data_IF_594797876837
#
_entry.id   IF_594797876837
#
_cell.length_a   1.000
_cell.length_b   1.000
_cell.length_c   1.000
_cell.angle_alpha   90.00
_cell.angle_beta   90.00
_cell.angle_gamma   90.00
#
_symmetry.space_group_name_H-M   'P 1'
#
loop_
_entity.id
_entity.type
_entity.pdbx_description
1 polymer ?
#
# COMPACT_ATOMS: atom_id res chain seq x y z
N UNK A 1 9.32 14.26 24.52
CA UNK A 1 8.62 12.94 23.54
C UNK A 1 8.56 12.34 22.31
N UNK A 2 9.53 12.13 21.78
CA UNK A 2 9.55 12.17 20.29
C UNK A 2 7.97 10.74 20.32
N UNK A 3 6.97 11.22 19.71
CA UNK A 3 5.97 10.29 19.20
C UNK A 3 6.50 10.25 17.47
N UNK A 4 7.27 9.47 17.16
CA UNK A 4 6.80 8.52 15.49
C UNK A 4 5.92 7.69 15.83
N UNK A 5 4.67 8.89 16.00
CA UNK A 5 3.53 6.95 15.68
C UNK A 5 3.95 7.34 13.83
N UNK A 6 4.27 5.82 13.69
CA UNK A 6 4.19 5.48 12.48
C UNK A 6 2.89 5.88 11.47
N UNK A 7 2.48 7.52 11.21
CA UNK A 7 1.38 7.74 10.48
C UNK A 7 1.00 6.96 8.90
N UNK A 8 1.79 5.99 8.50
CA UNK A 8 1.96 5.57 7.60
C UNK A 8 0.65 4.55 7.66
N UNK A 9 -0.34 4.55 8.78
CA UNK A 9 -1.46 3.36 8.41
C UNK A 9 -3.06 3.86 9.05
N UNK A 10 -2.79 5.40 8.96
CA UNK A 10 -3.55 6.15 9.25
C UNK A 10 -4.36 6.71 7.96
N UNK A 11 -4.26 6.44 6.94
CA UNK A 11 -5.13 7.04 5.83
C UNK A 11 -7.06 7.25 6.14
N UNK A 12 -7.43 8.20 5.46
CA UNK A 12 -8.99 8.43 5.73
C UNK A 12 -9.68 7.13 5.32
N UNK A 13 -10.80 6.41 5.34
CA UNK A 13 -11.57 5.75 5.24
C UNK A 13 -12.40 5.93 3.50
N UNK A 14 -12.20 7.09 3.43
CA UNK A 14 -12.36 7.36 1.78
C UNK A 14 -11.60 7.40 0.60
N UNK A 15 -10.42 7.40 1.69
CA UNK A 15 -8.93 7.60 0.88
C UNK A 15 -8.43 5.73 0.35
N UNK A 16 -9.15 5.15 1.33
CA UNK A 16 -8.87 3.65 1.22
C UNK A 16 -9.71 3.06 -0.43
N UNK A 17 -11.13 3.44 0.14
CA UNK A 17 -12.24 3.54 -0.79
C UNK A 17 -11.47 3.81 -2.27
N UNK A 18 -11.06 4.81 -2.32
CA UNK A 18 -10.37 5.65 -3.38
C UNK A 18 -9.33 4.46 -4.44
N UNK A 19 -8.39 4.16 -3.40
CA UNK A 19 -7.69 3.45 -4.17
C UNK A 19 -8.27 2.07 -4.29
N UNK A 20 -8.71 1.51 -3.66
CA UNK A 20 -9.94 0.60 -3.64
C UNK A 20 -10.46 0.25 -5.53
N UNK A 21 -11.27 1.40 -5.51
CA UNK A 21 -11.58 2.13 -6.61
C UNK A 21 -10.83 1.93 -7.91
N UNK A 22 -9.29 2.84 -8.03
CA UNK A 22 -8.70 3.77 -8.44
C UNK A 22 -7.00 3.04 -8.76
N UNK A 23 -6.91 2.48 -7.95
CA UNK A 23 -5.36 1.73 -7.49
C UNK A 23 -4.99 0.65 -8.86
N UNK A 24 -3.77 0.27 -8.58
CA UNK A 24 -3.64 -0.99 -8.81
C UNK A 24 -4.21 -2.38 -8.06
N UNK A 25 -4.65 -2.97 -8.37
CA UNK A 25 -5.14 -4.38 -7.54
C UNK A 25 -4.38 -5.82 -8.18
N UNK A 26 -3.84 -6.23 -7.20
CA UNK A 26 -3.25 -7.78 -7.31
C UNK A 26 -3.60 -8.62 -6.16
N UNK A 27 -4.57 -9.69 -7.12
CA UNK A 27 -5.34 -10.85 -6.53
C UNK A 27 -4.03 -12.22 -6.50
N UNK A 28 -4.29 -12.99 -5.28
CA UNK A 28 -3.42 -13.73 -5.39
C UNK A 28 -3.84 -15.11 -5.03
N UNK A 29 -3.55 -16.57 -4.94
CA UNK A 29 -4.19 -17.73 -5.00
C UNK A 29 -4.46 -17.77 -3.29
N UNK A 30 -4.26 -17.34 -2.36
CA UNK A 30 -4.00 -17.82 -0.90
C UNK A 30 -5.28 -16.61 -0.84
N UNK A 31 -6.44 -16.15 -1.51
CA UNK A 31 -7.34 -15.08 -0.69
C UNK A 31 -6.85 -13.94 -0.66
N UNK A 32 -5.66 -13.50 -0.83
CA UNK A 32 -4.89 -12.01 -0.42
C UNK A 32 -5.17 -11.13 -2.11
N UNK A 33 -6.06 -10.23 -1.44
CA UNK A 33 -5.59 -8.93 -2.52
C UNK A 33 -5.01 -8.00 -1.95
N UNK A 34 -4.06 -7.26 -3.05
CA UNK A 34 -2.89 -6.16 -2.71
C UNK A 34 -3.33 -5.11 -3.28
N UNK A 35 -4.10 -4.08 -2.56
CA UNK A 35 -4.13 -2.96 -3.13
C UNK A 35 -3.27 -1.91 -3.27
N UNK A 36 -2.62 -1.21 -4.23
CA UNK A 36 -1.49 -0.28 -4.33
C UNK A 36 -1.87 1.29 -5.10
N UNK A 37 -1.50 2.16 -4.82
CA UNK A 37 -1.62 3.49 -5.11
C UNK A 37 -0.23 4.15 -4.97
N UNK A 38 0.23 4.99 -6.38
CA UNK A 38 1.21 5.91 -5.91
C UNK A 38 0.56 7.53 -5.11
N UNK A 39 1.64 7.83 -4.08
CA UNK A 39 1.08 9.26 -3.64
C UNK A 39 2.38 9.91 -2.74
N UNK A 40 1.82 10.97 -2.38
CA UNK A 40 2.67 11.38 -1.50
C UNK A 40 2.48 11.54 -0.17
N UNK A 41 3.65 11.25 1.69
CA UNK A 41 3.15 11.78 2.37
C UNK A 41 4.06 12.64 2.89
N UNK A 42 3.74 13.13 3.63
CA UNK A 42 4.82 14.22 4.31
C UNK A 42 6.02 14.84 3.40
N UNK A 43 5.17 14.93 2.18
CA UNK A 43 6.47 15.77 1.25
C UNK A 43 7.65 14.44 0.59
N UNK A 44 7.39 12.75 0.85
CA UNK A 44 7.93 11.90 0.31
C UNK A 44 7.07 11.57 -0.99
N UNK A 45 7.35 10.61 -1.86
CA UNK A 45 6.38 10.04 -3.11
C UNK A 45 6.77 8.85 -2.71
N UNK A 46 5.94 7.81 -2.76
CA UNK A 46 5.96 6.19 -2.31
C UNK A 46 4.52 5.53 -3.08
N UNK A 47 4.47 4.66 -2.35
CA UNK A 47 3.41 3.87 -2.79
C UNK A 47 2.66 3.43 -1.21
N UNK A 48 1.10 3.70 -0.92
CA UNK A 48 0.27 3.59 -0.38
C UNK A 48 -0.23 2.01 -0.39
N UNK A 49 -0.09 1.16 0.10
CA UNK A 49 -0.11 -0.65 0.09
C UNK A 49 -1.11 -0.99 1.18
N UNK A 50 -1.84 -2.08 0.75
CA UNK A 50 -2.66 -2.49 1.77
C UNK A 50 -3.35 -4.07 1.35
N UNK A 51 -2.91 -4.37 2.41
CA UNK A 51 -3.34 -6.29 1.45
C UNK A 51 -4.41 -6.42 2.93
N UNK A 52 -5.23 -7.31 2.20
CA UNK A 52 -6.86 -8.02 2.49
C UNK A 52 -6.79 -9.45 2.30
N UNK A 53 -6.99 -9.51 2.96
CA UNK A 53 -7.44 -11.33 3.10
C UNK A 53 -9.24 -11.81 3.39
N UNK A 54 -9.05 -12.53 2.71
CA UNK A 54 -10.99 -12.94 2.60
C UNK A 54 -11.86 -12.12 2.76
N UNK A 55 -11.47 -10.89 2.04
CA UNK A 55 -12.23 -10.12 1.47
C UNK A 55 -12.68 -8.99 2.79
N UNK A 56 -12.35 -9.19 4.22
CA UNK A 56 -12.74 -8.47 5.08
C UNK A 56 -11.95 -8.20 6.01
N UNK A 57 -10.78 -8.64 6.15
CA UNK A 57 -9.40 -8.95 6.96
C UNK A 57 -8.07 -8.10 6.29
N UNK A 58 -8.49 -7.07 7.26
CA UNK A 58 -7.26 -5.55 6.48
C UNK A 58 -5.50 -6.87 7.53
N UNK A 59 -4.81 -7.40 6.76
CA UNK A 59 -3.16 -7.66 7.19
C UNK A 59 -2.25 -6.80 7.48
N UNK A 60 -2.95 -5.81 6.55
CA UNK A 60 -1.53 -4.97 6.04
C UNK A 60 -1.61 -3.44 5.33
N UNK A 61 -1.19 -2.69 5.83
CA UNK A 61 -1.35 -1.52 5.65
C UNK A 61 -0.42 -0.26 5.65
N UNK A 62 0.35 0.04 5.12
CA UNK A 62 1.13 1.14 4.96
C UNK A 62 1.56 2.17 3.74
N UNK A 63 2.37 3.11 3.84
CA UNK A 63 2.81 3.65 2.82
C UNK A 63 4.68 3.81 3.05
N UNK A 64 4.85 3.12 1.97
CA UNK A 64 6.64 2.72 1.23
C UNK A 64 6.94 3.79 0.45
N UNK A 65 8.13 4.46 1.28
CA UNK A 65 8.40 5.70 0.16
C UNK A 65 9.04 5.06 -1.26
N UNK A 66 9.37 5.78 -1.99
CA UNK A 66 9.70 5.24 -3.71
C UNK A 66 11.00 4.25 -3.38
N UNK A 67 12.02 5.12 -2.80
CA UNK A 67 13.72 4.68 -2.47
C UNK A 67 13.51 3.05 -1.93
N UNK A 68 12.50 3.07 -1.24
CA UNK A 68 12.07 1.66 -0.62
C UNK A 68 11.22 0.65 -1.23
N UNK A 69 10.75 0.66 -2.19
CA UNK A 69 9.75 -0.17 -2.98
C UNK A 69 10.40 -0.94 -3.56
N UNK A 70 11.62 -0.87 -4.45
CA UNK A 70 12.57 -1.67 -5.23
C UNK A 70 12.79 -3.14 -4.63
N UNK A 71 13.26 -2.54 -3.07
CA UNK A 71 13.90 -3.53 -2.12
C UNK A 71 12.45 -4.32 -1.11
N UNK A 72 11.39 -3.31 -1.13
CA UNK A 72 10.38 -4.12 -0.62
C UNK A 72 9.42 -5.21 -1.27
N UNK A 73 9.46 -5.13 -2.42
CA UNK A 73 8.98 -6.08 -3.63
C UNK A 73 9.30 -7.32 -4.01
N UNK A 74 10.97 -7.60 -3.65
CA UNK A 74 12.06 -8.61 -4.35
C UNK A 74 11.30 -9.90 -3.90
N UNK A 75 10.49 -10.18 -2.51
CA UNK A 75 10.07 -11.06 -2.28
C UNK A 75 8.72 -11.81 -2.15
N UNK A 76 8.30 -10.26 -2.59
CA UNK A 76 6.67 -9.89 -2.15
C UNK A 76 5.27 -10.41 -3.59
N UNK A 77 6.85 -10.22 -4.52
CA UNK A 77 5.85 -10.70 -5.82
C UNK A 77 4.87 -9.41 -6.60
N UNK A 78 5.52 -8.50 -5.67
CA UNK A 78 4.28 -7.08 -6.00
C UNK A 78 4.85 -6.42 -7.14
N UNK A 79 3.85 -6.03 -8.09
CA UNK A 79 4.59 -4.78 -9.02
C UNK A 79 5.48 -3.88 -8.61
N UNK A 80 6.52 -3.70 -10.02
CA UNK A 80 7.35 -2.75 -9.63
C UNK A 80 6.53 -1.22 -9.62
N UNK A 81 7.38 -0.22 -9.20
CA UNK A 81 7.10 1.15 -8.98
C UNK A 81 6.30 1.67 -10.24
N UNK A 82 6.84 1.80 -11.62
CA UNK A 82 6.22 1.82 -12.45
C UNK A 82 5.07 1.56 -13.08
N UNK A 83 4.44 0.48 -12.68
CA UNK A 83 3.29 -0.30 -13.08
C UNK A 83 1.85 -0.25 -12.02
N UNK A 84 2.78 0.82 -10.98
CA UNK A 84 1.52 1.10 -10.21
C UNK A 84 0.83 2.64 -10.58
N UNK A 85 -0.53 2.63 -10.20
CA UNK A 85 -1.11 3.65 -10.48
C UNK A 85 -1.42 4.81 -9.66
#
# INVERSE_FOLDING_TARGET
MVKNKDLYHNTPVLFDKYMMENGTIKYRGDGRIEYMMKGYMNGKEGVFHTTVKNEDTVIHKNFIPVEKWDNYIKEKELPKYDDIK
#
